data_IF_565741645763
#
_entry.id   IF_565741645763
#
_cell.length_a   1.000
_cell.length_b   1.000
_cell.length_c   1.000
_cell.angle_alpha   90.00
_cell.angle_beta   90.00
_cell.angle_gamma   90.00
#
_symmetry.space_group_name_H-M   'P 1'
#
loop_
_entity.id
_entity.type
_entity.pdbx_description
1 polymer ?
#
# COMPACT_ATOMS: atom_id res chain seq x y z
N UNK A 1 33.95 9.89 -14.51
CA UNK A 1 32.83 10.70 -14.94
C UNK A 1 31.23 9.77 -14.90
N UNK A 2 31.10 8.33 -15.32
CA UNK A 2 29.86 7.80 -14.56
C UNK A 2 29.43 8.46 -13.59
N UNK A 3 30.03 8.30 -12.43
CA UNK A 3 29.72 8.71 -10.96
C UNK A 3 29.32 10.03 -10.84
N UNK A 4 29.66 11.32 -11.43
CA UNK A 4 29.41 12.76 -11.46
C UNK A 4 27.61 12.96 -12.04
N UNK A 5 27.80 12.27 -12.57
CA UNK A 5 26.73 12.46 -13.91
C UNK A 5 24.99 12.09 -13.10
N UNK A 6 25.58 10.18 -12.27
CA UNK A 6 24.63 10.10 -11.56
C UNK A 6 23.67 10.59 -10.29
N UNK A 7 25.26 11.05 -9.45
CA UNK A 7 24.72 11.78 -8.39
C UNK A 7 24.23 13.34 -9.06
N UNK A 8 24.11 13.95 -9.77
CA UNK A 8 23.51 15.35 -10.65
C UNK A 8 21.61 14.56 -10.62
N UNK A 9 21.64 13.41 -11.43
CA UNK A 9 20.33 13.09 -11.99
C UNK A 9 19.83 12.67 -10.50
N UNK A 10 20.54 11.88 -9.67
CA UNK A 10 20.07 11.60 -8.33
C UNK A 10 19.42 12.52 -7.75
N UNK A 11 20.37 13.49 -6.96
CA UNK A 11 19.62 15.06 -6.85
C UNK A 11 18.59 15.84 -7.57
N UNK A 12 18.38 15.70 -8.40
CA UNK A 12 17.18 16.13 -9.20
C UNK A 12 16.04 15.61 -9.30
N UNK A 13 16.19 14.16 -8.99
CA UNK A 13 15.03 13.43 -8.69
C UNK A 13 14.83 13.49 -7.28
N UNK A 14 15.26 13.95 -6.37
CA UNK A 14 15.09 14.12 -4.84
C UNK A 14 14.47 15.27 -5.14
N UNK A 15 15.04 16.31 -5.33
CA UNK A 15 14.22 18.09 -6.04
C UNK A 15 12.31 17.75 -6.67
N UNK A 16 12.44 16.62 -7.20
CA UNK A 16 11.12 16.34 -8.06
C UNK A 16 10.29 16.04 -7.03
N UNK A 17 10.62 14.60 -6.22
CA UNK A 17 9.71 14.07 -5.01
C UNK A 17 9.22 14.75 -4.07
N UNK A 18 10.68 15.96 -3.81
CA UNK A 18 10.29 16.61 -2.64
C UNK A 18 8.96 18.03 -2.66
N UNK A 19 8.70 18.30 -4.04
CA UNK A 19 7.87 18.82 -4.81
C UNK A 19 6.67 19.05 -3.82
N UNK A 20 5.46 20.08 -3.19
CA UNK A 20 4.61 19.81 -2.87
C UNK A 20 3.22 19.30 -4.00
N UNK A 21 3.74 19.98 -5.30
CA UNK A 21 2.38 19.63 -5.99
C UNK A 21 3.15 18.00 -7.09
N UNK A 22 3.57 17.13 -6.39
CA UNK A 22 4.49 16.07 -6.91
C UNK A 22 3.33 14.94 -6.67
N UNK A 23 2.62 14.65 -7.38
CA UNK A 23 1.70 13.21 -7.14
C UNK A 23 2.15 11.93 -8.25
N UNK A 24 3.63 11.72 -8.48
CA UNK A 24 3.77 10.37 -8.67
C UNK A 24 3.97 9.32 -8.19
N UNK A 25 4.18 8.34 -8.92
CA UNK A 25 4.23 6.99 -8.48
C UNK A 25 5.23 6.54 -6.55
N UNK A 26 5.70 7.57 -6.39
CA UNK A 26 6.42 7.76 -4.91
C UNK A 26 5.67 8.62 -3.56
N UNK A 27 4.45 8.99 -4.05
CA UNK A 27 3.58 9.65 -3.09
C UNK A 27 2.99 8.31 -2.57
N UNK A 28 2.89 8.09 -0.79
CA UNK A 28 2.39 7.28 -0.49
C UNK A 28 1.06 7.96 0.18
N UNK A 29 -0.34 7.28 -0.81
CA UNK A 29 -1.86 7.66 -0.41
C UNK A 29 -2.07 7.11 0.88
N UNK A 30 -2.53 8.70 1.64
CA UNK A 30 -2.94 8.60 2.68
C UNK A 30 -4.69 7.98 2.46
N UNK A 31 -5.58 7.39 3.35
CA UNK A 31 -6.89 6.87 3.08
C UNK A 31 -7.67 7.98 3.53
N UNK A 32 -8.48 8.60 2.55
CA UNK A 32 -9.57 9.69 2.79
C UNK A 32 -10.82 8.96 3.77
N UNK A 33 -11.25 10.68 4.53
CA UNK A 33 -11.59 10.31 5.46
C UNK A 33 -13.40 9.47 5.21
N UNK A 34 -13.56 9.49 4.30
CA UNK A 34 -15.04 9.37 3.45
C UNK A 34 -14.18 7.71 2.76
N UNK A 35 -13.90 7.19 2.91
CA UNK A 35 -13.65 5.74 2.11
C UNK A 35 -14.47 4.43 2.45
N UNK A 36 -15.07 4.07 1.58
CA UNK A 36 -15.56 3.44 1.49
C UNK A 36 -15.12 2.15 2.36
N UNK A 37 -16.00 0.95 2.67
CA UNK A 37 -15.65 -0.19 2.77
C UNK A 37 -14.81 -1.36 2.43
N UNK A 38 -14.50 -1.24 1.28
CA UNK A 38 -13.95 -1.49 0.17
C UNK A 38 -12.45 -0.97 0.12
N UNK A 39 -12.06 0.37 -0.06
CA UNK A 39 -10.97 0.92 0.10
C UNK A 39 -10.63 1.17 1.37
N UNK A 40 -11.10 0.53 2.77
CA UNK A 40 -10.68 0.46 4.11
C UNK A 40 -9.70 -1.02 3.76
N UNK A 41 -10.66 -1.86 3.33
CA UNK A 41 -10.58 -3.22 3.20
C UNK A 41 -9.01 -3.42 2.38
N UNK A 42 -8.76 -3.16 1.00
CA UNK A 42 -7.38 -2.73 0.19
C UNK A 42 -6.47 -2.26 1.01
N UNK A 43 -6.83 -1.30 1.83
CA UNK A 43 -5.85 -0.12 2.70
C UNK A 43 -5.39 -1.26 3.33
N UNK A 44 -6.07 -2.04 4.30
CA UNK A 44 -5.67 -3.23 5.38
C UNK A 44 -5.06 -4.29 4.93
N UNK A 45 -4.98 -4.87 3.81
CA UNK A 45 -4.64 -5.89 2.83
C UNK A 45 -2.81 -5.60 2.40
N UNK A 46 -2.73 -3.83 1.72
CA UNK A 46 -1.76 -3.42 1.68
C UNK A 46 -0.66 -3.01 2.77
N UNK A 47 -1.21 -2.60 3.84
CA UNK A 47 -0.67 -2.30 5.50
C UNK A 47 0.09 -3.69 5.37
N UNK A 48 -0.70 -4.70 5.53
CA UNK A 48 -0.62 -6.13 6.05
C UNK A 48 0.84 -6.51 5.06
N UNK A 49 0.52 -6.37 3.76
CA UNK A 49 1.99 -6.96 2.77
C UNK A 49 3.12 -6.23 3.23
N UNK A 50 2.92 -4.79 3.05
CA UNK A 50 4.02 -3.92 3.76
C UNK A 50 4.92 -4.07 4.91
N UNK A 51 3.84 -4.18 6.27
CA UNK A 51 4.15 -4.78 7.61
C UNK A 51 5.46 -6.26 7.71
N UNK A 52 4.60 -7.06 6.56
CA UNK A 52 5.68 -8.20 6.29
C UNK A 52 7.31 -8.39 5.83
N UNK A 53 7.09 -6.68 4.57
CA UNK A 53 8.05 -7.13 4.43
C UNK A 53 8.77 -6.25 5.62
N UNK A 54 8.64 -5.24 6.48
CA UNK A 54 9.29 -4.65 7.06
C UNK A 54 9.38 -5.76 8.21
N UNK A 55 9.07 -6.34 8.24
CA UNK A 55 8.84 -7.24 9.82
C UNK A 55 10.55 -7.89 9.55
N UNK A 56 10.46 -8.99 8.59
CA UNK A 56 11.07 -9.66 7.73
C UNK A 56 12.23 -8.94 6.98
N UNK A 57 12.43 -8.18 7.43
CA UNK A 57 13.59 -6.92 6.42
C UNK A 57 13.78 -7.73 5.18
N UNK A 58 12.94 -7.95 3.95
CA UNK A 58 13.24 -7.97 2.89
C UNK A 58 13.38 -7.01 1.76
N UNK A 59 14.22 -7.26 1.15
CA UNK A 59 14.46 -6.50 -0.13
C UNK A 59 12.83 -6.31 -0.76
N UNK A 60 12.92 -5.37 -1.66
CA UNK A 60 10.84 -4.98 -2.30
C UNK A 60 11.36 -6.19 -3.41
N UNK A 61 12.35 -6.57 -3.87
CA UNK A 61 12.75 -7.63 -5.41
C UNK A 61 12.34 -9.22 -4.59
N UNK A 62 12.98 -8.91 -3.35
CA UNK A 62 12.45 -10.28 -2.79
C UNK A 62 10.78 -10.87 -2.87
N UNK A 63 9.96 -9.45 -2.09
CA UNK A 63 8.85 -9.46 -1.95
C UNK A 63 7.96 -9.50 -3.68
N UNK A 64 8.40 -8.65 -4.51
CA UNK A 64 7.37 -9.39 -5.30
C UNK A 64 7.70 -10.28 -6.64
N UNK A 65 9.19 -10.99 -6.30
CA UNK A 65 8.88 -12.51 -6.65
C UNK A 65 8.46 -13.39 -5.71
N UNK A 66 7.82 -13.34 -4.79
CA UNK A 66 7.28 -13.84 -4.04
C UNK A 66 5.30 -13.71 -4.66
N UNK A 67 5.04 -12.71 -4.69
CA UNK A 67 3.85 -12.18 -5.30
C UNK A 67 3.30 -12.02 -6.55
N UNK A 68 4.86 -12.43 -6.86
CA UNK A 68 4.77 -12.69 -8.59
C UNK A 68 4.27 -11.45 -9.26
N UNK A 69 4.43 -10.20 -8.92
CA UNK A 69 4.61 -9.13 -9.09
C UNK A 69 6.10 -8.43 -9.79
N UNK A 70 6.17 -7.24 -10.42
CA UNK A 70 7.58 -6.25 -10.80
C UNK A 70 7.86 -5.49 -9.43
N UNK A 71 9.15 -4.97 -9.31
CA UNK A 71 9.14 -4.06 -8.28
C UNK A 71 8.29 -3.07 -8.68
N UNK A 72 8.13 -2.47 -9.58
CA UNK A 72 7.27 -0.92 -9.73
C UNK A 72 5.43 -1.61 -9.30
N UNK A 73 5.31 -2.75 -9.37
CA UNK A 73 3.46 -3.07 -8.99
C UNK A 73 3.88 -3.51 -7.65
N UNK A 74 5.00 -3.53 -6.98
CA UNK A 74 5.26 -3.84 -5.54
C UNK A 74 5.10 -2.59 -4.83
N UNK A 75 5.89 -1.79 -5.87
CA UNK A 75 5.75 -0.19 -4.83
C UNK A 75 4.96 0.30 -5.18
N UNK A 76 3.60 0.49 -5.94
CA UNK A 76 2.44 0.70 -6.05
C UNK A 76 1.68 0.25 -4.86
N UNK A 77 1.77 -1.34 -4.13
CA UNK A 77 1.18 -1.61 -2.75
C UNK A 77 1.74 -1.26 -1.53
N UNK A 78 3.03 -0.76 -1.83
CA UNK A 78 3.77 -0.48 -0.38
C UNK A 78 3.60 1.19 0.08
N UNK A 79 3.05 2.01 -1.05
CA UNK A 79 2.40 3.38 -1.71
C UNK A 79 0.88 3.17 -1.35
N UNK A 80 0.14 2.64 -1.23
CA UNK A 80 -1.26 2.31 -1.31
C UNK A 80 -2.02 2.64 -2.67
N UNK A 81 -1.19 2.93 -3.68
CA UNK A 81 -2.11 3.10 -4.80
C UNK A 81 -3.23 2.22 -5.06
N UNK A 82 -3.82 2.71 -4.47
CA UNK A 82 -5.67 1.35 -4.69
C UNK A 82 -6.39 1.00 -5.49
N UNK A 83 -6.27 2.03 -6.55
CA UNK A 83 -6.93 2.26 -7.93
C UNK A 83 -5.92 1.02 -8.43
N UNK A 84 -4.74 0.42 -8.52
CA UNK A 84 -4.12 -0.22 -9.12
C UNK A 84 -3.95 -1.53 -8.95
N UNK A 85 -4.94 -2.33 -7.74
CA UNK A 85 -5.47 -3.78 -7.52
C UNK A 85 -6.93 -3.49 -7.13
N UNK A 86 -7.38 -4.94 -7.34
CA UNK A 86 -8.47 -5.70 -7.17
C UNK A 86 -8.43 -6.07 -5.76
N UNK A 87 -9.73 -5.82 -4.81
CA UNK A 87 -9.62 -6.75 -3.86
C UNK A 87 -9.18 -8.45 -3.59
N UNK A 88 -9.61 -8.64 -4.45
CA UNK A 88 -9.18 -10.52 -5.10
C UNK A 88 -7.71 -10.32 -5.41
N UNK A 89 -6.93 -9.86 -6.35
CA UNK A 89 -5.42 -9.47 -6.38
C UNK A 89 -4.52 -9.42 -5.21
N UNK A 90 -5.33 -8.37 -4.26
CA UNK A 90 -4.72 -8.43 -3.20
C UNK A 90 -4.78 -9.29 -2.22
N UNK A 91 -5.73 -10.31 -1.87
CA UNK A 91 -5.86 -11.43 -1.08
C UNK A 91 -5.35 -12.65 -1.80
N UNK A 92 -5.09 -12.39 -3.34
CA UNK A 92 -3.82 -13.75 -3.74
C UNK A 92 -2.22 -13.20 -3.18
N UNK A 93 -1.92 -11.68 -3.08
CA UNK A 93 -0.97 -11.87 -3.25
C UNK A 93 -0.70 -11.96 -1.38
N UNK A 94 -1.26 -11.56 -0.41
CA UNK A 94 -1.37 -11.75 0.82
C UNK A 94 -1.30 -13.27 0.75
N UNK A 95 -1.88 -14.38 0.49
CA UNK A 95 -1.63 -15.77 0.51
C UNK A 95 -0.51 -16.01 0.01
N UNK A 96 0.21 -15.34 -0.80
CA UNK A 96 1.81 -16.15 -0.86
C UNK A 96 2.71 -15.48 -0.08
N UNK A 97 2.19 -14.39 0.63
CA UNK A 97 2.85 -14.20 1.87
C UNK A 97 2.97 -14.54 3.31
N UNK A 98 1.50 -14.71 3.27
CA UNK A 98 1.25 -15.49 4.43
C UNK A 98 1.07 -16.94 4.26
N UNK A 99 1.77 -17.85 4.66
CA UNK A 99 1.75 -19.31 4.62
C UNK A 99 2.06 -20.08 5.75
N UNK A 100 1.06 -20.70 6.50
CA UNK A 100 -0.36 -20.86 6.38
C UNK A 100 -0.69 -20.10 6.60
N UNK A 101 -1.97 -19.23 5.41
CA UNK A 101 -2.65 -18.27 5.99
C UNK A 101 -4.04 -18.76 6.13
N UNK A 102 -5.15 -18.17 7.34
CA UNK A 102 -6.18 -18.13 7.35
C UNK A 102 -6.79 -16.38 6.69
N UNK A 103 -7.95 -16.32 5.84
CA UNK A 103 -8.15 -14.91 5.61
C UNK A 103 -9.83 -15.37 6.03
N UNK A 104 -10.41 -14.34 6.70
CA UNK A 104 -12.11 -14.28 7.45
C UNK A 104 -12.51 -13.22 6.74
N UNK A 105 -14.01 -13.35 6.14
CA UNK A 105 -15.03 -11.98 6.20
C UNK A 105 -15.65 -11.91 7.11
N UNK A 106 -15.33 -11.05 8.31
CA UNK A 106 -17.10 -10.49 9.14
C UNK A 106 -17.93 -9.29 8.70
N UNK A 107 -19.09 -9.77 8.47
CA UNK A 107 -20.58 -8.32 8.47
C UNK A 107 -20.52 -8.09 9.19
N UNK A 108 -20.63 -6.93 9.97
CA UNK A 108 -21.17 -6.32 11.60
C UNK A 108 -22.02 -5.16 10.72
N UNK A 109 -23.00 -4.78 11.67
CA UNK A 109 -23.75 -3.18 11.27
C UNK A 109 -23.27 -2.45 12.15
N UNK A 110 -22.94 -1.28 11.44
CA UNK A 110 -22.43 0.02 12.14
C UNK A 110 -24.35 0.05 12.85
N UNK A 111 -23.93 -0.06 14.71
CA UNK A 111 -25.21 0.90 15.33
C UNK A 111 -24.40 2.18 15.87
N UNK A 112 -25.01 3.12 14.59
CA UNK A 112 -24.81 4.27 15.26
C UNK A 112 -25.29 4.71 16.36
N UNK A 113 -24.42 4.62 17.67
CA UNK A 113 -25.16 5.17 18.91
C UNK A 113 -25.53 6.63 18.76
N UNK A 114 -26.08 7.25 18.02
CA UNK A 114 -26.93 8.99 17.88
C UNK A 114 -27.68 8.42 19.38
N UNK A 115 -26.97 8.67 20.16
CA UNK A 115 -27.72 9.45 21.67
C UNK A 115 -28.48 10.43 21.02
N UNK A 116 -29.60 9.97 20.96
CA UNK A 116 -30.98 10.79 21.38
C UNK A 116 -30.41 11.59 22.84
N UNK A 117 -30.18 12.77 22.23
CA UNK A 117 -30.00 13.84 23.62
C UNK A 117 -31.39 14.61 23.28
N UNK A 118 -32.42 13.60 24.18
CA UNK A 118 -33.62 14.70 24.79
C UNK A 118 -33.63 15.08 25.24
N UNK A 119 -34.29 16.30 25.20
CA UNK A 119 -33.97 17.88 26.78
C UNK A 119 -34.99 17.49 27.33
#
# INVERSE_FOLDING_TARGET
MKNSQQKQDFKKYLQEIEKPDYDGPDISRALPANASSLERAKYKLCEKILAYQQDNNLPIEEVADRIKLTTAETKDIFHYHLDCFTFDRLITYANRLFSPAKIEVTISEKKDNLHVRTV
#
